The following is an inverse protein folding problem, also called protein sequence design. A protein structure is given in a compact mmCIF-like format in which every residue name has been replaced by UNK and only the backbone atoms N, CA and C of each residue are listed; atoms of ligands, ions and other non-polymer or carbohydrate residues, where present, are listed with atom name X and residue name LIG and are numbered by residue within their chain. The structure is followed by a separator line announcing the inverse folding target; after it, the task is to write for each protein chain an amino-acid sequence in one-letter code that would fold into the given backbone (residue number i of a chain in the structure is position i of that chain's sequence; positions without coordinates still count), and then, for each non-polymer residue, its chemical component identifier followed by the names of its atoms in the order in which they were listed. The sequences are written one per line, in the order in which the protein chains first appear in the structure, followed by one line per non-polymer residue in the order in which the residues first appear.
data_IF_271645588837
#
_entry.id   IF_271645588837
#
_cell.length_a   1.000
_cell.length_b   1.000
_cell.length_c   1.000
_cell.angle_alpha   90.00
_cell.angle_beta   90.00
_cell.angle_gamma   90.00
#
_symmetry.space_group_name_H-M   'P 1'
#
loop_
_entity.id
_entity.type
_entity.pdbx_description
1 polymer ?
#
# COMPACT_ATOMS: atom_id res chain seq x y z
N UNK A 1 -20.00 2.36 10.63
CA UNK A 1 -19.45 2.98 11.67
C UNK A 1 -20.29 2.22 13.23
N UNK A 2 -19.43 1.22 13.51
CA UNK A 2 -19.62 0.52 14.93
C UNK A 2 -20.10 1.27 16.31
N UNK A 3 -21.02 2.08 16.08
CA UNK A 3 -21.55 2.49 17.76
C UNK A 3 -21.46 1.26 18.67
N UNK A 4 -20.54 0.52 19.05
CA UNK A 4 -20.68 -0.47 19.98
C UNK A 4 -21.04 0.07 21.15
N UNK A 5 -22.13 0.03 21.64
CA UNK A 5 -22.91 0.44 22.90
C UNK A 5 -21.88 0.16 23.97
N UNK A 6 -21.71 1.50 25.26
CA UNK A 6 -20.28 1.22 25.97
C UNK A 6 -21.39 0.38 27.00
N UNK A 7 -20.90 -1.26 27.04
CA UNK A 7 -21.26 -2.14 28.12
C UNK A 7 -20.71 -1.80 29.24
N UNK A 8 -20.19 -2.08 30.95
CA UNK A 8 -20.45 -2.30 31.64
C UNK A 8 -18.93 -3.21 31.68
N UNK A 9 -18.10 -2.69 31.92
CA UNK A 9 -16.48 -3.40 31.26
C UNK A 9 -16.66 -4.61 32.59
N UNK A 10 -16.71 -5.64 32.45
CA UNK A 10 -16.67 -7.31 32.69
C UNK A 10 -15.62 -7.89 32.87
N UNK A 11 -14.12 -7.35 32.24
CA UNK A 11 -12.98 -7.61 32.37
C UNK A 11 -11.63 -6.76 32.83
N UNK A 12 -10.60 -6.89 33.12
CA UNK A 12 -9.63 -6.60 33.14
C UNK A 12 -9.23 -5.64 31.66
N UNK A 13 -9.37 -6.68 30.74
CA UNK A 13 -8.72 -5.82 29.50
C UNK A 13 -10.43 -4.58 28.89
N UNK A 14 -11.23 -4.81 29.26
CA UNK A 14 -12.21 -3.91 28.89
C UNK A 14 -12.12 -2.54 29.87
N UNK A 15 -11.61 -2.57 30.95
CA UNK A 15 -10.80 -1.51 31.93
C UNK A 15 -10.19 -0.67 31.20
N UNK A 16 -9.01 -1.41 30.81
CA UNK A 16 -8.25 -1.04 30.29
C UNK A 16 -8.25 -0.30 29.09
N UNK A 17 -9.32 -0.96 28.22
CA UNK A 17 -9.45 -0.57 26.90
C UNK A 17 -10.64 0.98 27.30
N UNK A 18 -11.55 0.93 27.90
CA UNK A 18 -12.15 2.35 28.18
C UNK A 18 -11.26 3.45 28.99
N UNK A 19 -10.23 3.04 29.90
CA UNK A 19 -9.39 4.08 30.45
C UNK A 19 -8.10 4.50 29.18
N UNK A 20 -8.11 3.83 28.05
CA UNK A 20 -7.21 4.49 27.06
C UNK A 20 -8.29 4.98 26.43
N UNK A 21 -9.32 4.83 25.73
CA UNK A 21 -10.40 5.43 25.25
C UNK A 21 -10.54 6.78 25.51
N UNK A 22 -10.88 7.26 27.16
CA UNK A 22 -10.87 8.22 27.83
C UNK A 22 -10.18 9.75 27.94
N UNK A 23 -10.60 10.94 27.23
CA UNK A 23 -9.45 11.81 26.78
C UNK A 23 -9.13 12.39 28.37
N UNK A 24 -9.70 12.67 29.12
CA UNK A 24 -9.94 13.30 30.23
C UNK A 24 -9.50 12.17 31.19
N UNK A 25 -8.56 12.94 32.30
CA UNK A 25 -7.84 12.48 33.32
C UNK A 25 -8.61 12.16 34.23
N UNK A 26 -9.73 13.25 34.64
CA UNK A 26 -10.47 13.24 35.96
C UNK A 26 -11.25 11.63 35.75
N UNK A 27 -12.01 11.47 34.52
CA UNK A 27 -12.65 10.42 33.96
C UNK A 27 -11.95 8.57 34.02
N UNK A 28 -10.44 9.08 33.92
CA UNK A 28 -9.44 7.77 33.68
C UNK A 28 -9.49 7.96 34.75
N UNK A 29 -8.69 8.09 36.21
CA UNK A 29 -9.08 8.01 37.96
C UNK A 29 -10.32 7.51 38.48
N UNK A 30 -11.58 8.27 37.69
CA UNK A 30 -12.54 7.31 38.60
C UNK A 30 -13.07 5.81 37.65
N UNK A 31 -12.58 5.68 36.60
CA UNK A 31 -12.39 4.22 36.17
C UNK A 31 -11.78 3.62 36.77
N UNK A 32 -10.58 4.04 37.42
CA UNK A 32 -9.33 2.70 38.12
C UNK A 32 -9.92 2.42 39.35
N UNK A 33 -10.54 3.78 40.15
CA UNK A 33 -11.40 3.99 41.09
C UNK A 33 -12.58 2.41 41.24
N UNK A 34 -12.85 2.87 40.18
CA UNK A 34 -13.87 1.77 40.15
C UNK A 34 -13.55 -0.14 39.44
N UNK A 35 -12.49 0.31 39.41
CA UNK A 35 -11.70 -0.44 39.25
C UNK A 35 -12.12 -1.67 40.57
N UNK A 36 -12.03 -3.22 40.30
CA UNK A 36 -11.72 -3.85 41.61
C UNK A 36 -10.75 -4.02 41.93
N UNK A 37 -10.23 -4.19 43.29
CA UNK A 37 -8.81 -4.17 43.64
C UNK A 37 -7.70 -4.90 42.88
N UNK A 38 -8.13 -6.34 42.95
CA UNK A 38 -7.33 -7.74 42.45
C UNK A 38 -7.66 -7.37 41.41
N UNK A 39 -7.86 -6.29 40.17
CA UNK A 39 -7.64 -6.26 38.83
C UNK A 39 -6.73 -5.06 38.40
N UNK A 40 -6.23 -4.01 39.48
CA UNK A 40 -5.73 -2.47 39.38
C UNK A 40 -4.45 -2.85 38.45
N UNK A 41 -3.69 -4.29 39.26
CA UNK A 41 -1.85 -4.23 38.72
C UNK A 41 -2.46 -4.78 37.18
N UNK A 42 -2.73 -6.04 37.14
CA UNK A 42 -3.44 -6.10 35.62
C UNK A 42 -3.99 -5.12 34.21
N UNK A 43 -4.68 -4.39 34.23
CA UNK A 43 -5.39 -3.20 34.13
C UNK A 43 -4.14 -1.90 34.34
N UNK A 44 -3.36 -1.67 35.16
CA UNK A 44 -2.21 -1.56 34.88
C UNK A 44 -0.85 -1.74 33.66
N UNK A 45 -1.18 -2.63 33.87
CA UNK A 45 0.50 -2.97 32.39
C UNK A 45 -0.55 -3.11 31.62
N UNK A 46 -1.97 -3.77 31.54
CA UNK A 46 -2.43 -3.80 29.95
C UNK A 46 -2.52 -2.10 29.35
N UNK A 47 -2.66 -0.67 30.47
CA UNK A 47 -2.60 0.37 30.07
C UNK A 47 -1.54 0.74 29.33
N UNK A 48 -0.27 0.51 30.11
CA UNK A 48 1.02 0.90 29.73
C UNK A 48 1.57 0.32 28.82
N UNK A 49 1.56 -1.21 28.53
CA UNK A 49 1.50 -2.30 27.38
C UNK A 49 1.09 -1.37 25.81
N UNK A 50 -0.19 -1.11 26.43
CA UNK A 50 -0.81 -0.82 24.98
C UNK A 50 -0.50 0.72 24.09
N UNK A 51 -0.68 2.12 25.46
CA UNK A 51 -0.21 3.22 25.41
C UNK A 51 -0.01 3.39 24.09
N UNK A 52 1.66 3.50 24.07
CA UNK A 52 2.47 3.48 22.55
C UNK A 52 1.78 3.02 21.44
N UNK A 53 0.98 1.74 21.65
CA UNK A 53 0.45 1.38 20.43
C UNK A 53 -0.89 2.36 19.68
N UNK A 54 -1.53 2.55 20.91
CA UNK A 54 -2.85 3.61 21.01
C UNK A 54 -2.18 4.44 20.45
N UNK A 55 -1.26 5.42 21.23
CA UNK A 55 -0.45 6.78 20.98
C UNK A 55 -0.42 7.01 19.46
N UNK A 56 0.51 5.97 18.75
CA UNK A 56 0.62 5.83 17.43
C UNK A 56 -0.42 5.51 16.72
N UNK A 57 -1.37 4.65 16.85
CA UNK A 57 -2.76 4.57 15.61
C UNK A 57 -3.29 5.79 15.90
N UNK A 58 -3.45 6.92 17.31
CA UNK A 58 -3.92 8.33 17.79
C UNK A 58 -3.67 9.19 16.31
N UNK A 59 -1.56 9.17 16.29
CA UNK A 59 -0.42 10.54 15.45
C UNK A 59 -1.11 9.76 14.19
N UNK A 60 -1.09 8.70 13.89
CA UNK A 60 -1.75 7.92 12.46
C UNK A 60 -2.77 8.35 11.84
N UNK A 61 -3.56 8.05 12.76
CA UNK A 61 -5.23 8.93 12.03
C UNK A 61 -5.15 10.62 11.89
N UNK A 62 -4.29 11.40 13.02
CA UNK A 62 -4.54 12.57 12.88
C UNK A 62 -3.62 13.09 11.37
N UNK A 63 -3.02 12.52 11.64
CA UNK A 63 -1.51 12.61 9.90
C UNK A 63 -2.32 12.42 8.80
N UNK A 64 -3.08 11.22 8.83
CA UNK A 64 -4.70 10.82 7.46
C UNK A 64 -5.44 12.24 7.83
N UNK A 65 -5.98 12.76 8.47
CA UNK A 65 -7.23 13.36 8.27
C UNK A 65 -5.94 15.28 8.10
N UNK A 66 -5.19 15.62 8.14
CA UNK A 66 -4.51 16.37 8.28
C UNK A 66 -4.20 16.33 6.62
N UNK A 67 -3.71 15.27 5.84
CA UNK A 67 -3.26 15.04 4.92
C UNK A 67 -5.22 15.08 3.44
N UNK A 68 -5.74 14.22 4.34
CA UNK A 68 -6.84 14.69 3.49
C UNK A 68 -7.53 16.37 3.27
N UNK A 69 -7.26 17.53 4.66
CA UNK A 69 -7.20 18.58 4.10
C UNK A 69 -6.27 19.29 3.43
N UNK A 70 -4.92 18.58 3.51
CA UNK A 70 -4.30 18.99 2.36
C UNK A 70 -4.59 19.01 0.53
N UNK A 71 -4.11 20.00 -0.36
CA UNK A 71 -4.30 19.55 -1.53
C UNK A 71 -3.80 18.70 -1.91
N UNK A 72 -4.21 17.71 -2.53
CA UNK A 72 -3.82 16.03 -3.45
C UNK A 72 -2.84 16.94 -4.09
N UNK A 73 -1.85 16.04 -4.28
CA UNK A 73 -0.48 16.64 -5.65
C UNK A 73 -0.98 15.98 -7.14
N UNK A 74 -0.50 17.46 -7.97
CA UNK A 74 -1.27 17.74 -8.93
C UNK A 74 -1.10 16.11 -9.71
N UNK A 75 -1.72 15.64 -10.08
CA UNK A 75 -1.93 14.26 -11.08
C UNK A 75 -0.57 14.33 -11.97
N UNK A 76 0.20 13.17 -11.76
CA UNK A 76 1.21 13.54 -12.75
C UNK A 76 0.58 13.66 -14.29
N UNK A 77 0.81 14.87 -15.23
CA UNK A 77 0.98 14.85 -16.19
C UNK A 77 1.02 13.58 -17.28
N UNK A 78 0.01 13.05 -18.53
CA UNK A 78 0.53 12.34 -19.47
C UNK A 78 2.00 12.85 -20.30
N UNK A 79 2.52 13.90 -19.84
CA UNK A 79 3.63 14.06 -20.44
C UNK A 79 4.91 13.17 -21.08
N UNK A 80 4.76 11.82 -21.59
CA UNK A 80 5.35 11.00 -22.58
C UNK A 80 4.54 9.45 -22.85
N UNK A 81 3.56 9.84 -23.42
CA UNK A 81 3.62 8.73 -24.65
C UNK A 81 4.90 9.27 -25.64
N UNK A 82 6.10 8.38 -25.26
CA UNK A 82 7.12 8.24 -26.13
C UNK A 82 6.43 7.72 -27.63
N UNK A 83 6.11 8.74 -28.23
CA UNK A 83 5.80 8.50 -30.21
C UNK A 83 7.10 7.90 -30.46
N UNK A 84 6.89 6.74 -31.16
CA UNK A 84 8.48 5.95 -31.78
C UNK A 84 8.66 7.20 -32.80
N UNK A 85 9.73 8.26 -32.69
CA UNK A 85 9.25 9.48 -34.03
C UNK A 85 10.01 8.76 -35.02
N UNK A 86 11.49 7.71 -34.62
CA UNK A 86 11.99 7.34 -35.51
C UNK A 86 12.06 6.00 -36.36
N UNK A 87 10.70 5.61 -36.81
CA UNK A 87 10.59 4.44 -37.42
C UNK A 87 11.85 4.58 -39.41
N UNK A 88 12.76 4.71 -39.27
CA UNK A 88 13.31 4.05 -40.66
C UNK A 88 12.43 3.63 -41.54
N UNK A 89 11.97 4.34 -42.16
CA UNK A 89 11.42 3.22 -43.54
C UNK A 89 12.26 2.41 -44.22
N UNK A 90 11.94 1.36 -44.30
CA UNK A 90 12.41 0.41 -44.61
C UNK A 90 12.77 0.36 -46.00
N UNK A 91 13.94 0.24 -46.44
CA UNK A 91 14.26 0.14 -48.06
C UNK A 91 13.75 -1.02 -48.70
N UNK A 92 12.39 -1.02 -49.51
CA UNK A 92 12.15 -2.15 -50.29
C UNK A 92 13.03 -2.49 -51.63
N UNK A 93 14.33 -1.61 -52.06
CA UNK A 93 14.83 -2.13 -53.14
C UNK A 93 16.06 -3.14 -52.33
N UNK A 94 16.76 -3.31 -51.17
CA UNK A 94 17.44 -3.05 -50.47
C UNK A 94 17.30 -5.04 -50.24
N UNK A 95 15.89 -4.96 -49.31
CA UNK A 95 15.21 -6.11 -49.40
C UNK A 95 14.85 -7.16 -50.70
N UNK A 96 14.63 -6.41 -51.64
CA UNK A 96 13.97 -7.52 -52.80
C UNK A 96 15.08 -7.97 -53.45
N UNK A 97 16.56 -7.03 -53.01
CA UNK A 97 17.90 -7.37 -53.97
C UNK A 97 18.35 -8.16 -53.47
N UNK A 98 18.58 -8.42 -51.70
CA UNK A 98 18.56 -10.01 -51.21
C UNK A 98 18.12 -11.26 -51.18
N UNK A 99 16.40 -10.84 -51.33
CA UNK A 99 15.46 -11.93 -52.36
C UNK A 99 15.66 -12.75 -53.31
N UNK A 100 16.37 -11.07 -54.46
CA UNK A 100 17.31 -12.38 -55.40
C UNK A 100 17.96 -13.01 -55.86
N UNK A 101 19.02 -12.26 -54.44
CA UNK A 101 20.06 -13.09 -54.72
C UNK A 101 19.60 -14.52 -54.40
N UNK A 102 19.38 -14.58 -53.45
CA UNK A 102 18.66 -15.99 -52.37
C UNK A 102 17.82 -17.08 -53.62
N UNK A 103 16.98 -16.14 -54.50
CA UNK A 103 16.34 -17.00 -55.43
C UNK A 103 16.85 -17.19 -56.55
N UNK A 104 18.32 -16.43 -56.57
CA UNK A 104 19.12 -17.16 -57.49
C UNK A 104 20.20 -18.45 -57.05
N UNK A 105 20.95 -17.91 -55.82
CA UNK A 105 21.25 -19.31 -55.41
C UNK A 105 20.32 -20.33 -54.95
N UNK A 106 19.60 -20.41 -54.89
CA UNK A 106 18.62 -21.78 -55.31
C UNK A 106 18.57 -22.15 -55.93
N UNK A 107 18.13 -21.13 -57.15
CA UNK A 107 17.89 -21.62 -58.64
C UNK A 107 19.21 -22.15 -59.54
N UNK A 108 20.60 -22.29 -58.60
CA UNK A 108 21.40 -23.23 -59.33
C UNK A 108 21.63 -23.95 -58.40
N UNK A 109 20.86 -25.11 -58.51
CA UNK A 109 20.87 -26.49 -57.40
C UNK A 109 22.61 -27.00 -58.18
N UNK A 110 23.74 -26.85 -57.50
CA UNK A 110 25.14 -27.29 -57.85
C UNK A 110 24.17 -29.16 -57.89
N UNK A 111 24.75 -29.37 -59.58
CA UNK A 111 24.24 -30.97 -59.47
C UNK A 111 25.22 -31.45 -59.07
N UNK A 112 24.98 -32.38 -58.08
CA UNK A 112 26.58 -33.20 -57.32
C UNK A 112 25.23 -34.58 -57.75
N UNK A 113 26.41 -35.26 -59.10
CA UNK A 113 26.07 -36.34 -59.53
C UNK A 113 26.87 -37.71 -58.37
N UNK A 114 25.84 -38.26 -57.85
CA UNK A 114 26.13 -39.45 -56.72
C UNK A 114 25.61 -40.28 -56.80
N UNK A 115 26.32 -41.72 -57.37
CA UNK A 115 25.90 -42.89 -57.61
C UNK A 115 24.91 -43.31 -58.41
#
# INVERSE_FOLDING_TARGET
MDTQTPHPPRSPRDYAAAILAEPSRERRNALLEACPAEWRDLVREHVQAAFAKVKAYRDHKAGRAQLARQKPPAAPRRDALHKPSNYTRSAPEVGNAHLSALRAAVAHPQGTPHA
#
